data_IF_167436561204
#
_entry.id   IF_167436561204
#
_cell.length_a   1.000
_cell.length_b   1.000
_cell.length_c   1.000
_cell.angle_alpha   90.00
_cell.angle_beta   90.00
_cell.angle_gamma   90.00
#
_symmetry.space_group_name_H-M   'P 1'
#
loop_
_entity.id
_entity.type
_entity.pdbx_description
1 polymer ?
#
# COMPACT_ATOMS: atom_id res chain seq x y z
N UNK A 1 6.20 14.98 -18.83
CA UNK A 1 7.73 14.49 -18.27
C UNK A 1 8.06 15.45 -16.93
N UNK A 2 7.52 16.63 -16.47
CA UNK A 2 7.96 17.73 -15.61
C UNK A 2 8.19 16.08 -13.96
N UNK A 3 6.94 16.36 -13.63
CA UNK A 3 7.36 15.19 -12.59
C UNK A 3 8.36 13.91 -12.39
N UNK A 4 8.51 13.39 -14.07
CA UNK A 4 8.89 12.30 -14.16
C UNK A 4 10.45 12.51 -14.25
N UNK A 5 10.81 13.82 -14.17
CA UNK A 5 12.20 14.09 -14.10
C UNK A 5 12.37 14.57 -12.99
N UNK A 6 11.88 14.35 -12.32
CA UNK A 6 12.97 14.09 -10.55
C UNK A 6 13.11 12.95 -10.21
N UNK A 7 14.82 13.24 -9.75
CA UNK A 7 15.61 12.09 -9.38
C UNK A 7 14.47 11.03 -8.47
N UNK A 8 15.03 9.51 -8.75
CA UNK A 8 14.35 8.71 -7.89
C UNK A 8 12.43 8.61 -8.13
N UNK A 9 11.97 9.09 -8.87
CA UNK A 9 10.63 9.15 -9.47
C UNK A 9 10.61 7.90 -11.05
N UNK A 10 10.33 6.78 -10.49
CA UNK A 10 10.21 5.96 -11.34
C UNK A 10 8.70 5.91 -12.62
N UNK A 11 7.64 6.63 -11.56
CA UNK A 11 6.35 6.71 -12.04
C UNK A 11 5.33 7.57 -11.87
N UNK A 12 4.60 8.04 -12.53
CA UNK A 12 3.53 9.46 -11.89
C UNK A 12 2.36 8.63 -12.35
N UNK A 13 1.30 8.70 -11.20
CA UNK A 13 -0.14 8.33 -11.95
C UNK A 13 -0.83 8.79 -11.16
N UNK A 14 -2.66 8.52 -11.43
CA UNK A 14 -3.44 9.11 -10.51
C UNK A 14 -3.62 10.71 -10.28
N UNK A 15 -3.10 11.52 -11.37
CA UNK A 15 -2.73 12.98 -11.32
C UNK A 15 -3.96 13.37 -11.38
N UNK A 16 -5.13 14.49 -10.59
CA UNK A 16 -5.93 14.78 -10.68
C UNK A 16 -5.93 16.47 -10.86
N UNK A 17 -6.52 17.66 -11.42
CA UNK A 17 -6.53 18.61 -11.31
C UNK A 17 -8.21 19.12 -10.98
N UNK A 18 -7.91 20.13 -10.14
CA UNK A 18 -9.55 20.64 -9.98
C UNK A 18 -9.12 22.18 -9.86
N UNK A 19 -10.00 23.16 -10.42
CA UNK A 19 -10.16 24.05 -10.23
C UNK A 19 -11.10 24.75 -8.92
N UNK A 20 -10.66 25.15 -8.18
CA UNK A 20 -11.77 25.60 -6.63
C UNK A 20 -12.33 27.22 -6.97
N UNK A 21 -11.16 27.95 -7.51
CA UNK A 21 -11.66 29.26 -8.28
C UNK A 21 -11.10 29.94 -9.27
N UNK A 22 -11.92 31.16 -10.21
CA UNK A 22 -10.80 31.15 -11.37
C UNK A 22 -9.33 31.14 -11.08
N UNK A 23 -8.77 31.86 -9.97
CA UNK A 23 -7.15 32.00 -9.34
C UNK A 23 -6.85 30.94 -8.40
N UNK A 24 -7.78 29.96 -8.04
CA UNK A 24 -7.34 28.38 -7.46
C UNK A 24 -7.78 27.15 -8.02
N UNK A 25 -6.46 27.07 -8.12
CA UNK A 25 -6.29 25.25 -8.30
C UNK A 25 -5.29 24.58 -7.44
N UNK A 26 -6.65 23.36 -7.51
CA UNK A 26 -5.96 22.21 -6.81
C UNK A 26 -5.64 21.02 -7.51
N UNK A 27 -3.97 20.32 -6.98
CA UNK A 27 -3.69 19.24 -7.61
C UNK A 27 -3.55 18.13 -6.75
N UNK A 28 -3.79 17.18 -6.87
CA UNK A 28 -3.59 15.50 -6.10
C UNK A 28 -2.77 14.89 -7.22
N UNK A 29 -1.56 13.88 -6.98
CA UNK A 29 -0.64 13.47 -7.58
C UNK A 29 -0.17 12.24 -6.52
N UNK A 30 0.18 10.80 -7.49
CA UNK A 30 1.01 10.04 -6.63
C UNK A 30 2.05 9.70 -7.81
N UNK A 31 3.27 9.55 -6.70
CA UNK A 31 4.48 9.06 -7.31
C UNK A 31 5.05 7.90 -6.86
N UNK A 32 5.53 6.93 -8.06
CA UNK A 32 6.59 5.52 -7.30
C UNK A 32 7.89 6.28 -7.07
N UNK A 33 8.53 5.76 -6.44
CA UNK A 33 9.84 5.84 -5.91
C UNK A 33 10.99 4.22 -6.29
N UNK A 34 12.17 4.99 -6.87
CA UNK A 34 13.06 3.95 -5.85
C UNK A 34 13.22 3.75 -5.00
N UNK A 35 13.63 2.55 -4.35
CA UNK A 35 14.08 1.77 -3.10
C UNK A 35 14.75 2.87 -2.14
N UNK A 36 15.99 3.37 -2.82
CA UNK A 36 16.61 4.06 -1.58
C UNK A 36 16.45 5.48 -2.06
N UNK A 37 15.43 5.84 -2.25
CA UNK A 37 15.28 7.07 -2.87
C UNK A 37 14.85 7.46 -1.63
N UNK A 38 15.16 8.99 -1.40
CA UNK A 38 14.58 9.77 -0.16
C UNK A 38 13.10 10.23 -0.39
N UNK A 39 11.88 9.58 -0.37
CA UNK A 39 10.86 10.02 -0.17
C UNK A 39 10.24 11.66 0.29
N UNK A 40 11.27 12.32 0.89
CA UNK A 40 10.89 13.53 1.54
C UNK A 40 11.28 14.08 0.24
N UNK A 41 12.15 14.16 -0.19
CA UNK A 41 13.35 15.02 -1.03
C UNK A 41 12.29 15.26 -2.69
N UNK A 42 11.88 14.04 -2.59
CA UNK A 42 10.88 14.04 -3.82
C UNK A 42 9.45 14.61 -4.08
N UNK A 43 9.10 14.32 -2.47
CA UNK A 43 7.67 15.22 -1.96
C UNK A 43 8.29 16.79 -2.14
N UNK A 44 9.46 16.84 -1.45
CA UNK A 44 9.54 18.59 -1.65
C UNK A 44 9.86 19.49 -3.19
N UNK A 45 11.06 18.49 -3.83
CA UNK A 45 11.08 18.75 -5.33
C UNK A 45 9.46 18.60 -6.09
N UNK A 46 8.82 17.64 -6.12
CA UNK A 46 7.92 17.73 -6.69
C UNK A 46 6.42 19.02 -6.25
N UNK A 47 6.60 19.23 -4.60
CA UNK A 47 5.49 20.33 -4.58
C UNK A 47 6.27 21.78 -5.11
N UNK A 48 7.37 21.97 -5.22
CA UNK A 48 8.32 23.34 -5.50
C UNK A 48 8.15 23.15 -6.79
N UNK A 49 8.30 21.69 -8.12
CA UNK A 49 7.86 22.56 -9.08
C UNK A 49 6.61 22.34 -9.55
N UNK A 50 5.68 22.09 -9.08
CA UNK A 50 4.14 22.50 -9.01
C UNK A 50 3.75 24.30 -8.73
N UNK A 51 4.31 24.14 -7.92
CA UNK A 51 4.13 25.86 -7.10
C UNK A 51 5.02 26.87 -8.00
N UNK A 52 6.40 26.66 -8.38
CA UNK A 52 6.86 27.85 -9.29
C UNK A 52 6.71 27.94 -10.54
N UNK A 53 6.46 26.41 -11.32
CA UNK A 53 6.10 26.12 -12.82
C UNK A 53 4.46 26.49 -13.29
N UNK A 54 4.20 25.99 -12.40
CA UNK A 54 2.31 25.53 -12.39
C UNK A 54 1.79 26.77 -11.68
N UNK A 55 2.21 26.99 -10.90
CA UNK A 55 1.30 28.43 -9.83
C UNK A 55 0.66 27.41 -9.09
N UNK A 56 0.08 26.54 -8.91
CA UNK A 56 -0.54 25.71 -7.82
C UNK A 56 -0.37 25.53 -6.51
N UNK A 57 -1.80 26.34 -5.82
CA UNK A 57 -1.33 27.07 -3.93
C UNK A 57 -1.75 25.16 -3.15
N UNK A 58 -2.52 24.32 -4.24
CA UNK A 58 -2.94 23.51 -2.97
C UNK A 58 -2.81 22.48 -3.72
N UNK A 59 -1.29 21.65 -3.29
CA UNK A 59 -0.65 20.39 -3.79
C UNK A 59 -0.86 19.52 -2.63
N UNK A 60 -1.34 18.35 -3.55
CA UNK A 60 -1.05 16.94 -2.31
C UNK A 60 -0.17 16.07 -3.57
N UNK A 61 1.12 15.83 -2.85
CA UNK A 61 1.75 14.77 -3.58
C UNK A 61 1.84 12.92 -2.20
N UNK A 62 1.27 12.27 -2.93
CA UNK A 62 1.77 10.79 -1.94
C UNK A 62 2.68 10.43 -2.96
N UNK A 63 3.56 9.50 -2.39
CA UNK A 63 5.03 9.03 -2.65
C UNK A 63 4.65 7.44 -2.17
N UNK A 64 5.11 6.02 -3.05
CA UNK A 64 5.09 4.78 -2.74
C UNK A 64 6.40 4.46 -3.17
N UNK A 65 6.98 4.03 -2.06
CA UNK A 65 8.50 3.17 -2.91
C UNK A 65 8.43 1.86 -3.13
N UNK A 66 8.49 1.42 -4.69
CA UNK A 66 8.21 0.58 -4.80
C UNK A 66 9.14 -0.91 -4.83
N UNK A 67 9.15 -1.56 -3.54
CA UNK A 67 9.82 -2.44 -2.98
C UNK A 67 8.72 -3.85 -4.16
N UNK A 68 10.01 -4.33 -4.00
CA UNK A 68 9.46 -5.94 -4.78
C UNK A 68 9.52 -6.68 -4.06
N UNK A 69 8.26 -6.91 -3.42
CA UNK A 69 7.60 -7.61 -2.51
C UNK A 69 7.61 -8.78 -2.62
N UNK A 70 8.54 -10.31 -2.47
CA UNK A 70 8.13 -11.28 -2.84
C UNK A 70 7.19 -11.82 -1.70
N UNK A 71 5.70 -12.08 -2.18
CA UNK A 71 4.69 -12.72 -1.08
C UNK A 71 5.11 -13.85 -1.23
N UNK A 72 5.72 -14.18 0.32
CA UNK A 72 5.47 -14.99 0.93
C UNK A 72 4.12 -15.43 1.10
N UNK A 73 3.84 -16.77 0.54
CA UNK A 73 2.53 -17.54 0.61
C UNK A 73 1.84 -17.70 1.61
N UNK A 74 2.03 -17.73 3.26
CA UNK A 74 1.85 -18.53 3.86
C UNK A 74 1.48 -17.25 5.64
N UNK A 75 0.44 -17.12 5.24
CA UNK A 75 -0.01 -16.27 6.37
C UNK A 75 -1.54 -16.26 6.41
N UNK A 76 -2.53 -17.16 6.36
CA UNK A 76 -3.93 -17.03 6.47
C UNK A 76 -4.98 -18.36 6.70
N UNK A 77 -4.17 -19.59 7.85
CA UNK A 77 -4.62 -20.11 8.25
C UNK A 77 -3.98 -20.89 9.38
N UNK A 78 -4.05 -20.33 10.42
CA UNK A 78 -4.09 -20.94 12.21
C UNK A 78 -4.69 -20.20 13.11
N UNK A 79 -6.05 -20.42 13.01
CA UNK A 79 -6.80 -20.05 14.16
C UNK A 79 -7.69 -21.66 14.31
N UNK A 80 -7.15 -22.13 15.88
CA UNK A 80 -7.43 -23.07 16.73
C UNK A 80 -9.26 -22.81 16.98
N UNK A 81 -9.97 -23.33 16.32
CA UNK A 81 -11.49 -23.64 16.26
C UNK A 81 -11.29 -24.78 17.82
N UNK A 82 -12.09 -23.82 19.06
CA UNK A 82 -12.74 -24.65 19.85
C UNK A 82 -13.84 -25.16 19.73
N UNK A 83 -14.19 -26.14 20.14
CA UNK A 83 -15.32 -26.44 21.39
C UNK A 83 -16.03 -28.01 20.66
N UNK A 84 -15.93 -28.92 21.88
CA UNK A 84 -17.21 -30.03 22.79
C UNK A 84 -18.26 -30.00 22.09
N UNK A 85 -18.24 -31.47 21.70
CA UNK A 85 -19.78 -32.09 22.80
C UNK A 85 -19.39 -33.79 22.03
N UNK A 86 -19.62 -34.68 23.24
CA UNK A 86 -19.90 -35.60 23.38
C UNK A 86 -21.30 -36.17 23.27
N UNK A 87 -21.30 -37.70 23.19
CA UNK A 87 -20.86 -39.32 23.33
C UNK A 87 -21.97 -40.11 22.39
N UNK A 88 -21.25 -41.48 22.52
CA UNK A 88 -22.08 -42.35 22.38
C UNK A 88 -21.31 -43.63 23.64
N UNK A 89 -22.43 -44.65 23.78
CA UNK A 89 -21.94 -45.22 25.10
C UNK A 89 -21.92 -46.84 24.65
N UNK A 90 -21.09 -47.52 25.84
CA UNK A 90 -20.94 -48.94 25.92
C UNK A 90 -21.05 -50.34 25.40
N UNK A 91 -20.19 -51.17 25.84
CA UNK A 91 -20.43 -52.53 25.97
C UNK A 91 -19.87 -53.28 24.58
N UNK A 92 -18.09 -53.87 25.25
CA UNK A 92 -18.48 -55.64 26.08
C UNK A 92 -18.48 -56.56 25.58
N UNK A 93 -17.02 -57.18 24.85
CA UNK A 93 -16.44 -58.75 25.22
C UNK A 93 -15.48 -59.27 24.99
N UNK A 94 -15.52 -60.21 25.79
CA UNK A 94 -13.92 -60.71 25.80
C UNK A 94 -13.31 -61.57 24.54
N UNK A 95 -11.36 -61.95 24.95
CA UNK A 95 -11.40 -63.35 24.87
C UNK A 95 -10.13 -63.45 25.16
N UNK A 96 -9.41 -63.82 26.23
CA UNK A 96 -8.50 -64.49 26.76
C UNK A 96 -8.04 -65.85 25.66
N UNK A 97 -7.06 -65.99 25.67
CA UNK A 97 -6.16 -67.22 26.27
C UNK A 97 -4.60 -67.42 25.47
N UNK A 98 -3.20 -67.34 26.14
CA UNK A 98 -2.11 -68.53 25.96
C UNK A 98 -1.44 -67.95 27.41
#
# INVERSE_FOLDING_TARGET
ADLCSIEGVRDVHSLRVWSLTMDKTAISVHLDTEKDCDSNHVVHEANERLRIRHGIKYITVQVQCVCSRSVSQYTLLSLPASNVDKPIAENVDEHIDI
#
